data_IF_647599367343
#
_entry.id   IF_647599367343
#
_cell.length_a   1.000
_cell.length_b   1.000
_cell.length_c   1.000
_cell.angle_alpha   90.00
_cell.angle_beta   90.00
_cell.angle_gamma   90.00
#
_symmetry.space_group_name_H-M   'P 1'
#
loop_
_entity.id
_entity.type
_entity.pdbx_description
1 polymer ?
#
# COMPACT_ATOMS: atom_id res chain seq x y z
N UNK A 1 -9.70 45.45 -10.72
CA UNK A 1 -9.24 45.45 -8.80
C UNK A 1 -9.20 47.19 -7.81
N UNK A 2 -10.31 47.15 -7.21
CA UNK A 2 -10.26 48.28 -6.49
C UNK A 2 -8.51 48.44 -6.38
N UNK A 3 -8.26 50.07 -6.08
CA UNK A 3 -7.06 50.73 -5.29
C UNK A 3 -6.72 49.91 -3.75
N UNK A 4 -7.80 49.71 -3.05
CA UNK A 4 -8.05 49.41 -1.79
C UNK A 4 -7.43 47.91 -1.66
N UNK A 5 -8.10 46.79 -2.59
CA UNK A 5 -7.58 45.53 -2.77
C UNK A 5 -6.41 45.28 -3.25
N UNK A 6 -5.86 46.04 -4.62
CA UNK A 6 -4.47 46.55 -4.86
C UNK A 6 -3.21 46.66 -3.63
N UNK A 7 -3.68 47.37 -2.72
CA UNK A 7 -3.16 47.87 -1.69
C UNK A 7 -2.56 46.70 -0.43
N UNK A 8 -3.92 45.93 0.03
CA UNK A 8 -4.33 44.83 0.62
C UNK A 8 -2.93 43.70 0.08
N UNK A 9 -3.05 43.50 -1.27
CA UNK A 9 -2.26 42.37 -1.83
C UNK A 9 -1.32 42.35 -1.92
N UNK A 10 -0.34 43.63 -2.05
CA UNK A 10 0.48 44.43 -1.98
C UNK A 10 1.45 44.76 -0.49
N UNK A 11 0.65 44.44 0.37
CA UNK A 11 0.68 44.38 2.28
C UNK A 11 0.44 43.08 2.23
N UNK A 12 -0.20 42.06 2.17
CA UNK A 12 0.00 40.35 2.15
C UNK A 12 1.12 39.85 2.26
N UNK A 13 1.32 39.16 3.73
CA UNK A 13 2.31 38.54 4.22
C UNK A 13 2.47 37.07 3.33
N UNK A 14 4.16 36.49 3.20
CA UNK A 14 4.15 35.89 2.04
C UNK A 14 3.23 34.66 2.81
N UNK A 15 2.88 34.00 1.27
CA UNK A 15 1.32 32.90 1.63
C UNK A 15 2.72 31.88 2.62
N UNK A 16 2.18 31.63 4.00
CA UNK A 16 2.55 29.98 4.45
C UNK A 16 2.19 29.09 3.77
N UNK A 17 3.21 28.42 3.34
CA UNK A 17 2.93 26.93 2.26
C UNK A 17 2.52 25.65 3.31
N UNK A 18 1.37 25.58 3.56
CA UNK A 18 0.67 24.92 4.05
C UNK A 18 -0.16 24.10 3.16
N UNK A 19 0.84 22.81 3.74
CA UNK A 19 0.26 21.30 2.54
C UNK A 19 -0.96 20.59 3.60
N UNK A 20 -1.64 19.95 2.66
CA UNK A 20 -2.50 19.16 3.29
C UNK A 20 -2.78 17.90 2.59
N UNK A 21 -2.41 17.07 3.03
CA UNK A 21 -2.85 15.24 2.81
C UNK A 21 -3.91 14.77 2.97
N UNK A 22 -4.21 13.36 3.53
CA UNK A 22 -5.43 12.45 4.18
C UNK A 22 -4.05 12.14 4.66
N UNK A 23 -4.15 11.57 6.21
CA UNK A 23 -3.16 10.85 7.09
C UNK A 23 -2.66 9.83 6.47
N UNK A 24 -3.85 9.06 5.74
CA UNK A 24 -2.58 7.70 4.85
C UNK A 24 -1.44 8.17 3.79
N UNK A 25 -1.83 8.84 2.63
CA UNK A 25 -1.29 9.83 1.83
C UNK A 25 0.30 10.45 2.71
N UNK A 26 0.40 10.78 3.82
CA UNK A 26 0.93 11.82 4.70
C UNK A 26 2.20 10.86 4.86
N UNK A 27 1.80 9.79 5.48
CA UNK A 27 2.41 8.59 5.89
C UNK A 27 2.96 7.93 4.63
N UNK A 28 2.59 7.48 3.71
CA UNK A 28 3.17 6.79 2.60
C UNK A 28 3.77 7.34 1.93
N UNK A 29 3.27 8.71 1.83
CA UNK A 29 4.71 9.98 1.25
C UNK A 29 5.68 10.18 1.76
N UNK A 30 5.47 10.12 2.76
CA UNK A 30 6.58 10.16 3.96
C UNK A 30 8.04 8.85 4.60
N UNK A 31 7.10 8.06 4.23
CA UNK A 31 7.88 6.83 4.05
C UNK A 31 8.24 6.53 3.09
N UNK A 32 7.80 6.55 1.80
CA UNK A 32 8.78 6.51 0.46
C UNK A 32 9.60 7.38 0.33
N UNK A 33 9.23 8.51 0.88
CA UNK A 33 10.62 9.74 0.33
C UNK A 33 11.74 9.37 1.45
N UNK A 34 11.42 8.92 2.63
CA UNK A 34 12.80 9.15 3.15
C UNK A 34 13.17 7.47 3.78
N UNK A 35 12.32 6.47 3.87
CA UNK A 35 12.21 4.89 4.18
C UNK A 35 12.54 4.62 2.91
N UNK A 36 11.91 4.72 1.89
CA UNK A 36 11.68 3.81 0.70
C UNK A 36 13.32 4.13 -0.12
N UNK A 37 13.64 5.13 -0.76
CA UNK A 37 14.55 5.20 -1.43
C UNK A 37 16.03 5.05 -1.25
N UNK A 38 16.45 5.41 0.63
CA UNK A 38 17.22 4.86 1.18
C UNK A 38 17.04 3.28 1.24
N UNK A 39 16.28 2.48 1.68
CA UNK A 39 16.18 1.30 1.89
C UNK A 39 16.25 0.09 0.80
N UNK A 40 15.23 0.83 -0.23
CA UNK A 40 15.82 -0.11 -1.47
C UNK A 40 16.84 -0.10 -2.25
N UNK A 41 17.45 1.42 -2.05
CA UNK A 41 19.06 1.23 -2.83
C UNK A 41 20.52 0.84 -1.80
N UNK A 42 19.80 0.63 -0.65
CA UNK A 42 21.26 -0.39 0.06
C UNK A 42 20.85 -1.72 0.46
N UNK A 43 19.39 -2.18 0.19
CA UNK A 43 18.95 -3.65 -0.20
C UNK A 43 19.59 -3.87 -1.68
N UNK A 44 19.55 -2.91 -2.92
CA UNK A 44 20.02 -3.45 -4.16
C UNK A 44 21.26 -3.33 -4.02
N UNK A 45 22.54 -2.53 -3.57
CA UNK A 45 23.69 -2.86 -3.37
C UNK A 45 24.13 -4.32 -2.59
N UNK A 46 23.48 -3.86 -1.37
CA UNK A 46 23.73 -5.44 -1.12
C UNK A 46 23.69 -6.74 -1.52
N UNK A 47 22.57 -7.24 -2.43
CA UNK A 47 22.47 -7.57 -3.34
C UNK A 47 23.03 -8.21 -4.46
N UNK A 48 23.31 -7.08 -5.06
CA UNK A 48 24.61 -6.88 -6.42
C UNK A 48 25.68 -7.56 -5.57
N UNK A 49 25.86 -6.95 -4.44
CA UNK A 49 27.53 -7.38 -3.88
C UNK A 49 27.69 -8.91 -3.32
N UNK A 50 26.29 -9.74 -3.00
CA UNK A 50 25.89 -10.71 -2.73
C UNK A 50 26.34 -11.07 -1.49
N UNK A 51 26.19 -9.66 -0.60
CA UNK A 51 26.02 -9.79 1.32
C UNK A 51 24.88 -10.15 1.82
N UNK A 52 24.46 -10.37 2.13
CA UNK A 52 23.10 -10.77 3.49
C UNK A 52 22.74 -9.74 3.77
N UNK A 53 21.83 -10.14 4.02
CA UNK A 53 20.55 -8.81 4.40
C UNK A 53 21.25 -8.44 5.62
N UNK A 54 20.61 -6.85 5.54
CA UNK A 54 20.74 -5.65 6.63
C UNK A 54 20.44 -6.21 7.82
N UNK A 55 21.15 -5.86 9.32
CA UNK A 55 20.61 -6.58 10.16
C UNK A 55 18.72 -5.58 10.39
N UNK A 56 17.88 -6.44 11.20
CA UNK A 56 17.01 -5.76 11.05
C UNK A 56 16.46 -5.05 12.08
N UNK A 57 17.26 -4.75 13.45
CA UNK A 57 17.35 -3.77 14.50
C UNK A 57 17.71 -1.83 13.73
N UNK A 58 18.53 -2.31 12.41
CA UNK A 58 18.59 -0.99 11.88
C UNK A 58 17.79 -0.58 10.70
N UNK A 59 16.89 -1.47 10.30
CA UNK A 59 15.45 -1.24 9.33
C UNK A 59 14.81 -1.14 10.09
N UNK A 60 14.50 -1.23 11.09
CA UNK A 60 13.75 -1.00 11.78
C UNK A 60 13.54 0.41 12.53
N UNK A 61 14.90 0.34 12.65
CA UNK A 61 15.41 1.66 13.20
C UNK A 61 15.20 2.89 12.81
N UNK A 62 15.43 2.64 11.29
CA UNK A 62 15.53 3.60 10.30
C UNK A 62 13.79 4.17 9.93
N UNK A 63 12.66 3.10 9.81
CA UNK A 63 11.51 3.34 9.50
C UNK A 63 10.93 4.15 10.53
N UNK A 64 10.77 3.26 12.02
CA UNK A 64 10.74 4.32 12.93
C UNK A 64 10.77 5.42 13.52
N UNK A 65 11.99 5.86 12.75
CA UNK A 65 12.24 7.30 13.21
C UNK A 65 12.24 8.44 12.10
N UNK A 66 11.30 7.83 10.75
CA UNK A 66 10.62 8.82 9.96
C UNK A 66 9.65 8.60 10.60
N UNK A 67 8.94 7.74 11.35
CA UNK A 67 7.50 7.84 11.83
C UNK A 67 7.73 9.19 12.65
N UNK A 68 8.82 9.25 13.70
CA UNK A 68 8.89 10.00 14.61
C UNK A 68 8.80 11.35 14.00
N UNK A 69 9.54 11.30 13.22
CA UNK A 69 10.12 12.99 12.55
C UNK A 69 8.57 13.12 11.80
N UNK A 70 8.52 12.70 11.10
CA UNK A 70 6.46 12.52 10.61
C UNK A 70 6.06 13.31 11.68
N UNK A 71 5.82 12.13 12.85
CA UNK A 71 4.50 12.58 13.72
C UNK A 71 4.71 14.14 14.39
N UNK A 72 6.24 14.72 14.79
CA UNK A 72 6.72 15.76 15.23
C UNK A 72 6.53 16.99 14.20
N UNK A 73 6.38 16.80 13.29
CA UNK A 73 5.64 17.60 11.84
C UNK A 73 4.31 17.90 12.08
N UNK A 74 3.75 16.68 11.73
CA UNK A 74 2.36 16.24 12.06
C UNK A 74 1.74 17.50 13.23
N UNK A 75 2.97 17.45 14.48
CA UNK A 75 2.24 17.80 15.83
C UNK A 75 2.74 19.59 15.73
N UNK A 76 3.28 19.98 14.95
CA UNK A 76 4.38 21.32 15.40
C UNK A 76 3.92 22.25 16.20
N UNK A 77 4.06 22.40 17.04
CA UNK A 77 3.60 23.43 18.22
C UNK A 77 3.68 24.88 17.35
N UNK A 78 4.26 25.31 16.15
CA UNK A 78 3.98 26.51 15.56
C UNK A 78 2.61 26.39 14.61
N UNK A 79 1.80 25.40 14.39
CA UNK A 79 0.74 25.11 14.31
C UNK A 79 -0.59 26.01 14.75
N UNK A 80 -0.42 25.70 16.36
CA UNK A 80 -0.94 26.19 17.39
C UNK A 80 -1.07 28.21 17.14
N UNK A 81 -0.19 28.44 16.39
CA UNK A 81 0.34 30.27 16.58
C UNK A 81 -0.67 30.62 15.09
N UNK A 82 -1.19 29.43 14.43
CA UNK A 82 -2.45 29.89 13.25
C UNK A 82 -3.26 30.53 13.48
N UNK A 83 -4.27 31.52 13.07
CA UNK A 83 -5.44 31.85 13.44
C UNK A 83 -6.42 31.69 12.19
N UNK A 84 -5.91 30.76 11.71
CA UNK A 84 -6.57 30.08 10.28
C UNK A 84 -6.95 28.91 10.90
N UNK A 85 -8.53 28.49 10.72
CA UNK A 85 -9.51 28.61 9.32
C UNK A 85 -10.58 30.17 9.85
N UNK A 86 -10.90 31.00 8.67
CA UNK A 86 -12.24 31.65 9.27
C UNK A 86 -13.51 30.53 9.06
N UNK A 87 -14.19 30.87 10.70
CA UNK A 87 -15.00 29.64 10.99
C UNK A 87 -16.06 29.63 9.96
N UNK A 88 -16.81 30.53 8.96
CA UNK A 88 -17.44 30.70 7.98
C UNK A 88 -17.21 29.73 7.08
N UNK A 89 -16.01 29.19 6.52
CA UNK A 89 -15.50 28.72 5.27
C UNK A 89 -15.31 27.30 5.68
N UNK A 90 -15.45 27.07 6.95
CA UNK A 90 -14.40 25.76 7.98
C UNK A 90 -16.13 24.25 7.37
N UNK A 91 -15.31 23.13 7.19
CA UNK A 91 -16.27 22.19 6.86
C UNK A 91 -15.90 20.99 7.58
N UNK A 92 -16.70 20.46 8.15
CA UNK A 92 -16.47 18.86 8.53
C UNK A 92 -15.76 17.98 7.80
N UNK A 93 -14.22 17.84 8.72
CA UNK A 93 -13.36 16.79 8.28
C UNK A 93 -12.01 17.83 7.55
N UNK A 94 -12.58 19.07 7.51
CA UNK A 94 -11.72 19.92 6.15
C UNK A 94 -11.57 19.51 5.30
N UNK A 95 -11.01 20.26 4.23
CA UNK A 95 -10.78 20.26 2.39
C UNK A 95 -9.02 20.59 2.02
N UNK A 96 -8.74 20.34 1.06
CA UNK A 96 -7.81 20.80 0.70
C UNK A 96 -7.02 21.83 0.69
N UNK A 97 -8.05 22.99 1.08
CA UNK A 97 -7.61 24.72 1.09
C UNK A 97 -7.87 24.81 2.69
N UNK A 98 -8.75 24.45 3.33
CA UNK A 98 -9.20 25.05 4.56
C UNK A 98 -9.41 23.54 5.27
N UNK A 99 -8.88 23.78 6.61
CA UNK A 99 -8.82 22.76 7.92
C UNK A 99 -10.35 22.81 8.20
N UNK A 100 -10.47 21.73 8.92
CA UNK A 100 -11.50 22.14 9.95
C UNK A 100 -11.03 22.70 11.30
N UNK A 101 -12.48 23.72 12.38
CA UNK A 101 -12.27 24.36 12.89
C UNK A 101 -11.10 24.46 14.02
N UNK A 102 -10.96 22.78 14.58
CA UNK A 102 -10.04 22.48 15.67
C UNK A 102 -8.97 21.81 15.19
N UNK A 103 -7.97 22.07 13.95
CA UNK A 103 -7.46 21.52 13.65
C UNK A 103 -5.87 21.42 14.39
N UNK A 104 -5.94 23.19 14.84
CA UNK A 104 -4.34 22.82 15.21
C UNK A 104 -4.50 23.39 16.80
N UNK A 105 -5.95 22.74 17.67
CA UNK A 105 -5.84 22.56 18.98
C UNK A 105 -4.92 21.46 19.69
N UNK A 106 -4.15 21.97 20.56
CA UNK A 106 -2.96 21.14 20.80
C UNK A 106 -3.34 19.55 21.44
N UNK A 107 -4.41 19.13 21.52
CA UNK A 107 -5.41 17.85 21.94
C UNK A 107 -5.44 17.28 20.43
N UNK A 108 -5.81 17.89 19.56
CA UNK A 108 -5.82 17.19 17.65
C UNK A 108 -4.49 17.08 17.33
N UNK A 109 -3.53 17.90 17.98
CA UNK A 109 -1.83 18.11 17.46
C UNK A 109 -1.22 16.54 18.05
N UNK A 110 -1.73 16.53 19.54
CA UNK A 110 -1.48 15.64 20.28
C UNK A 110 -1.94 14.13 19.84
N UNK A 111 -3.39 14.32 19.52
CA UNK A 111 -3.82 12.80 18.70
C UNK A 111 -3.20 12.24 17.01
N UNK A 112 -2.56 13.84 16.33
CA UNK A 112 -2.33 12.80 14.97
C UNK A 112 -1.31 12.37 15.84
N UNK A 113 -0.29 13.07 16.51
CA UNK A 113 0.79 12.31 16.79
C UNK A 113 0.92 10.81 17.29
N UNK A 114 -0.01 10.51 18.18
CA UNK A 114 -0.32 9.39 18.31
C UNK A 114 -0.57 8.57 17.37
N UNK A 115 -1.51 8.67 16.03
CA UNK A 115 -1.66 8.23 15.38
C UNK A 115 -0.83 8.04 14.49
N UNK A 116 -0.03 9.08 14.04
CA UNK A 116 1.42 8.55 13.61
C UNK A 116 2.26 7.80 13.98
N UNK A 117 2.54 7.97 15.06
CA UNK A 117 3.28 7.03 15.86
C UNK A 117 2.75 5.42 16.18
N UNK A 118 1.62 5.63 15.80
CA UNK A 118 0.86 4.01 15.73
C UNK A 118 0.94 3.02 14.44
N UNK A 119 2.05 3.79 13.34
CA UNK A 119 2.66 2.94 12.14
C UNK A 119 3.59 2.32 12.60
N UNK A 120 4.57 2.41 13.64
CA UNK A 120 5.83 2.00 14.00
C UNK A 120 5.47 0.74 13.97
N UNK A 121 6.55 -0.22 13.89
CA UNK A 121 6.79 -1.69 13.87
C UNK A 121 7.52 -1.70 15.49
N UNK A 122 6.79 -3.08 16.20
CA UNK A 122 7.66 -3.39 17.23
C UNK A 122 9.57 -3.85 16.78
N UNK A 123 10.20 -3.70 17.83
CA UNK A 123 12.01 -3.96 17.41
C UNK A 123 12.07 -6.09 17.71
N UNK A 124 12.52 -6.32 16.68
CA UNK A 124 12.91 -7.65 16.63
C UNK A 124 13.74 -7.90 17.72
N UNK A 125 14.06 -8.84 18.75
CA UNK A 125 15.31 -9.40 19.29
C UNK A 125 15.75 -10.47 18.04
N UNK A 126 17.04 -10.28 17.99
CA UNK A 126 17.73 -11.17 17.32
C UNK A 126 17.75 -12.83 17.93
N UNK A 127 17.78 -13.93 16.89
CA UNK A 127 17.62 -14.97 17.27
C UNK A 127 19.42 -15.19 17.72
N UNK A 128 19.91 -15.70 18.58
CA UNK A 128 21.30 -16.26 18.78
C UNK A 128 21.85 -16.54 17.61
N UNK A 129 23.16 -16.87 17.49
CA UNK A 129 24.19 -17.09 15.66
C UNK A 129 24.02 -19.09 16.40
N UNK A 130 23.69 -19.46 15.54
CA UNK A 130 23.51 -20.83 15.51
C UNK A 130 21.49 -21.25 16.05
N UNK A 131 21.28 -20.55 16.00
CA UNK A 131 19.80 -21.02 17.05
C UNK A 131 19.10 -22.13 15.34
N UNK A 132 18.30 -23.08 16.29
CA UNK A 132 17.68 -23.97 15.14
C UNK A 132 16.53 -23.63 15.10
N UNK A 133 16.38 -23.72 13.23
CA UNK A 133 15.35 -23.21 12.40
C UNK A 133 14.08 -23.02 12.94
N UNK A 134 13.34 -24.14 13.24
CA UNK A 134 11.84 -24.52 13.76
C UNK A 134 12.02 -23.51 14.54
N UNK A 135 12.50 -23.10 15.63
CA UNK A 135 12.38 -22.23 16.55
C UNK A 135 12.68 -20.67 15.86
N UNK A 136 13.55 -20.55 15.51
CA UNK A 136 13.78 -18.87 14.52
C UNK A 136 12.34 -18.80 13.96
N UNK A 137 11.69 -19.59 12.71
CA UNK A 137 10.92 -19.25 12.51
C UNK A 137 9.62 -19.09 13.09
N UNK A 138 9.59 -20.09 14.71
CA UNK A 138 8.82 -19.64 15.42
C UNK A 138 8.54 -18.19 15.79
N UNK A 139 9.84 -17.84 16.43
CA UNK A 139 9.64 -16.29 16.66
C UNK A 139 9.43 -15.51 15.44
N UNK A 140 9.91 -15.79 14.53
CA UNK A 140 9.55 -14.74 13.24
C UNK A 140 7.69 -14.35 13.04
N UNK A 141 7.47 -15.61 13.34
CA UNK A 141 5.73 -15.83 13.22
C UNK A 141 5.24 -15.02 14.06
N UNK A 142 5.88 -15.11 15.36
CA UNK A 142 5.43 -14.21 16.64
C UNK A 142 5.61 -13.12 16.44
N UNK A 143 6.49 -12.64 16.40
CA UNK A 143 6.36 -10.73 15.80
C UNK A 143 5.88 -10.45 14.89
N UNK A 144 5.77 -11.51 13.73
CA UNK A 144 4.69 -10.80 12.35
C UNK A 144 3.30 -10.90 13.52
N UNK A 145 2.91 -11.80 14.05
CA UNK A 145 1.60 -11.77 14.91
C UNK A 145 1.37 -10.47 15.64
N UNK A 146 2.48 -9.78 16.05
CA UNK A 146 2.29 -8.58 16.88
C UNK A 146 1.92 -7.13 15.74
N UNK A 147 2.19 -7.78 14.31
CA UNK A 147 2.43 -6.50 13.79
C UNK A 147 0.39 -6.00 13.09
N UNK A 148 0.04 -7.17 13.29
CA UNK A 148 -1.18 -7.27 12.36
C UNK A 148 -2.33 -6.85 13.49
N UNK A 149 -2.86 -5.61 12.48
CA UNK A 149 -4.32 -4.89 13.87
C UNK A 149 -5.53 -5.95 14.28
N UNK A 150 -5.75 -7.07 13.34
CA UNK A 150 -6.55 -7.58 13.45
C UNK A 150 -6.30 -9.28 13.13
N UNK A 151 -7.07 -10.18 13.94
CA UNK A 151 -7.25 -11.54 13.31
C UNK A 151 -7.50 -11.98 12.14
N UNK A 152 -8.26 -11.11 11.02
CA UNK A 152 -8.49 -11.49 9.84
C UNK A 152 -7.36 -11.15 8.96
N UNK A 153 -6.85 -10.11 9.36
CA UNK A 153 -5.67 -10.15 8.36
C UNK A 153 -4.33 -10.38 8.73
N UNK A 154 -3.74 -10.78 10.01
CA UNK A 154 -2.84 -12.33 10.27
C UNK A 154 -2.65 -13.08 9.33
N UNK A 155 -3.60 -13.89 8.70
CA UNK A 155 -2.99 -15.17 7.61
C UNK A 155 -2.69 -14.84 6.74
N UNK A 156 -2.85 -13.34 6.24
CA UNK A 156 -2.51 -12.74 4.88
C UNK A 156 -0.53 -12.68 5.30
N UNK A 157 -0.38 -11.76 5.91
CA UNK A 157 1.23 -12.05 6.19
C UNK A 157 2.00 -13.21 6.92
N UNK A 158 1.06 -13.50 7.76
CA UNK A 158 1.78 -15.10 7.85
C UNK A 158 1.99 -16.07 6.46
N UNK A 159 0.93 -16.57 6.05
CA UNK A 159 1.39 -16.95 4.43
C UNK A 159 2.45 -16.31 3.46
N UNK A 160 2.70 -14.53 3.57
CA UNK A 160 4.17 -14.11 2.67
C UNK A 160 4.95 -14.75 3.01
N UNK A 161 4.95 -14.16 4.72
CA UNK A 161 6.06 -14.70 5.36
C UNK A 161 6.73 -16.35 5.48
N UNK A 162 5.68 -17.27 5.58
CA UNK A 162 5.95 -18.60 5.45
C UNK A 162 6.29 -18.94 4.12
N UNK A 163 5.90 -18.35 3.02
CA UNK A 163 6.47 -18.63 1.46
C UNK A 163 8.02 -18.11 1.32
N UNK A 164 8.42 -16.85 1.96
CA UNK A 164 9.47 -16.46 2.18
C UNK A 164 10.69 -17.08 2.73
N UNK A 165 10.39 -17.78 4.00
CA UNK A 165 11.00 -18.74 4.77
C UNK A 165 10.99 -20.07 4.05
N UNK A 166 9.59 -20.48 3.74
CA UNK A 166 9.44 -21.95 2.94
C UNK A 166 10.62 -21.87 1.80
N UNK A 167 10.73 -20.78 0.83
CA UNK A 167 12.11 -20.57 -0.27
C UNK A 167 13.36 -20.18 0.41
N UNK A 168 13.65 -20.05 1.13
CA UNK A 168 15.12 -19.58 1.88
C UNK A 168 15.26 -21.31 2.20
N UNK A 169 14.67 -22.07 3.39
CA UNK A 169 15.24 -23.31 3.17
C UNK A 169 15.01 -24.62 2.14
N UNK A 170 14.03 -24.11 1.47
CA UNK A 170 14.42 -25.03 -0.12
C UNK A 170 15.69 -24.86 -0.97
N UNK A 171 16.64 -23.25 -0.89
CA UNK A 171 17.02 -23.01 -1.14
C UNK A 171 18.56 -23.37 -0.60
N UNK A 172 17.95 -23.33 0.31
CA UNK A 172 19.74 -23.98 1.46
C UNK A 172 19.76 -25.54 1.04
N UNK A 173 18.02 -26.35 1.35
CA UNK A 173 18.29 -27.88 1.27
C UNK A 173 19.03 -27.94 0.30
N UNK A 174 18.37 -27.80 -1.04
CA UNK A 174 19.36 -27.36 -2.32
C UNK A 174 20.77 -27.19 -2.66
N UNK A 175 21.23 -26.44 -1.74
CA UNK A 175 23.01 -26.57 -1.67
C UNK A 175 23.99 -27.10 -0.79
N UNK A 176 23.06 -27.91 0.59
CA UNK A 176 23.18 -28.71 1.29
C UNK A 176 23.01 -30.30 0.84
N UNK A 177 23.17 -30.28 -0.26
CA UNK A 177 23.26 -32.32 -0.68
C UNK A 177 24.35 -32.68 0.06
N UNK A 178 24.33 -33.61 1.20
CA UNK A 178 25.21 -34.56 1.17
C UNK A 178 25.03 -34.31 2.40
N UNK A 179 25.13 -33.74 3.76
CA UNK A 179 25.23 -33.57 5.15
C UNK A 179 24.04 -33.89 5.89
N UNK A 180 24.45 -34.56 6.65
CA UNK A 180 23.29 -34.87 7.57
C UNK A 180 22.37 -34.14 8.85
N UNK A 181 20.92 -33.93 8.26
CA UNK A 181 19.66 -34.14 8.27
C UNK A 181 19.27 -33.45 9.49
N UNK A 182 20.06 -32.34 10.13
CA UNK A 182 19.85 -31.51 11.79
C UNK A 182 19.70 -30.13 11.78
N UNK A 183 20.89 -29.59 10.88
CA UNK A 183 20.92 -27.92 10.92
C UNK A 183 19.79 -27.50 9.94
N UNK A 184 19.18 -26.04 10.16
CA UNK A 184 18.37 -25.72 9.06
C UNK A 184 19.74 -24.25 8.74
N UNK A 185 18.54 -23.59 7.37
CA UNK A 185 19.19 -22.23 7.39
C UNK A 185 20.11 -21.39 8.15
N UNK A 186 21.18 -20.54 8.36
CA UNK A 186 21.61 -19.71 9.30
C UNK A 186 20.79 -18.43 9.44
N UNK A 187 21.04 -17.62 10.36
CA UNK A 187 20.28 -16.45 10.59
C UNK A 187 20.74 -15.40 9.71
N UNK A 188 21.60 -15.94 9.20
CA UNK A 188 22.40 -14.76 8.26
C UNK A 188 21.81 -14.96 6.75
N UNK A 189 21.46 -16.18 6.45
CA UNK A 189 20.52 -16.50 5.60
C UNK A 189 19.16 -16.22 5.10
N UNK A 190 18.44 -15.81 6.26
CA UNK A 190 17.58 -15.57 6.59
C UNK A 190 16.89 -14.10 5.69
N UNK A 191 16.11 -13.89 4.58
CA UNK A 191 15.60 -12.68 4.06
C UNK A 191 15.35 -11.16 4.83
N UNK A 192 15.82 -10.96 5.58
CA UNK A 192 15.04 -9.90 6.92
C UNK A 192 14.61 -8.84 5.91
N UNK A 193 15.68 -8.55 4.82
CA UNK A 193 15.22 -7.05 4.25
C UNK A 193 13.78 -7.33 3.73
N UNK A 194 12.90 -8.67 2.98
CA UNK A 194 11.95 -8.88 2.39
C UNK A 194 11.25 -8.93 3.35
N UNK A 195 11.38 -9.71 4.44
CA UNK A 195 9.93 -10.36 6.07
C UNK A 195 9.94 -8.75 6.21
N UNK A 196 10.43 -7.63 6.77
CA UNK A 196 10.67 -6.30 7.18
C UNK A 196 9.57 -5.84 6.47
N UNK A 197 10.02 -5.73 4.92
CA UNK A 197 9.55 -4.45 3.65
C UNK A 197 7.67 -5.18 3.49
N UNK A 198 7.66 -6.62 3.65
CA UNK A 198 6.38 -7.24 4.15
C UNK A 198 5.49 -6.40 5.22
N UNK A 199 6.17 -7.00 6.09
CA UNK A 199 5.79 -6.02 7.79
C UNK A 199 5.32 -4.70 7.56
N UNK A 200 6.23 -3.98 6.79
CA UNK A 200 5.50 -2.38 6.95
C UNK A 200 4.64 -2.48 5.95
N UNK A 201 4.76 -2.59 4.52
CA UNK A 201 3.29 -3.04 3.85
C UNK A 201 2.79 -2.81 4.38
N UNK A 202 2.25 -4.52 4.99
CA UNK A 202 1.04 -4.67 5.58
C UNK A 202 0.55 -3.75 6.83
N UNK A 203 1.71 -3.22 7.62
CA UNK A 203 1.24 -2.34 8.85
C UNK A 203 0.87 -0.66 8.28
N UNK A 204 1.23 -0.69 6.97
CA UNK A 204 0.41 0.55 6.54
C UNK A 204 -0.94 0.63 5.48
N UNK A 205 -1.54 -0.89 5.43
CA UNK A 205 -2.90 -1.05 4.98
C UNK A 205 -3.43 -1.73 5.78
N UNK A 206 -3.31 -2.37 6.95
CA UNK A 206 -4.08 -2.48 7.88
C UNK A 206 -4.02 -1.68 8.83
N UNK A 207 -3.50 -0.48 8.73
CA UNK A 207 -3.88 0.26 10.16
C UNK A 207 -5.11 1.06 10.76
N UNK A 208 -5.28 0.68 12.19
CA UNK A 208 -6.65 1.16 12.83
C UNK A 208 -6.04 2.11 13.53
N UNK A 209 -7.08 2.89 13.26
CA UNK A 209 -6.67 4.23 14.71
C UNK A 209 -7.07 4.26 15.99
N UNK A 210 -5.77 3.85 16.68
CA UNK A 210 -5.55 3.43 18.32
C UNK A 210 -6.96 4.66 18.80
N UNK A 211 -7.58 5.46 18.29
CA UNK A 211 -8.84 6.00 19.55
C UNK A 211 -9.57 7.25 18.44
N UNK A 212 -10.81 7.18 18.56
CA UNK A 212 -11.52 8.07 17.65
C UNK A 212 -11.09 9.33 17.83
N UNK A 213 -10.78 10.67 16.94
CA UNK A 213 -10.47 11.74 16.77
C UNK A 213 -10.96 12.50 17.86
N UNK A 214 -10.29 13.28 18.92
CA UNK A 214 -10.90 13.92 20.14
C UNK A 214 -12.08 15.07 19.03
N UNK A 215 -11.67 15.57 18.13
CA UNK A 215 -12.78 16.15 17.70
C UNK A 215 -13.55 15.57 16.57
N UNK A 216 -15.10 15.07 16.41
CA UNK A 216 -15.47 14.20 15.59
C UNK A 216 -15.70 14.81 14.16
N UNK A 217 -15.23 16.63 14.51
CA UNK A 217 -15.48 17.48 13.40
C UNK A 217 -14.40 16.67 12.48
N UNK A 218 -13.26 16.03 12.73
CA UNK A 218 -12.07 16.01 12.10
C UNK A 218 -12.14 14.41 10.96
N UNK A 219 -12.90 14.04 11.25
CA UNK A 219 -13.14 12.91 10.17
C UNK A 219 -14.02 13.97 8.84
N UNK A 220 -13.91 13.50 7.91
CA UNK A 220 -14.46 13.86 6.54
C UNK A 220 -15.49 12.83 6.75
N UNK A 221 -16.65 13.15 5.45
CA UNK A 221 -17.60 11.80 5.12
C UNK A 221 -17.06 10.65 4.94
N UNK A 222 -15.91 10.33 4.35
CA UNK A 222 -15.55 9.28 3.44
C UNK A 222 -14.80 8.41 5.02
N UNK A 223 -14.45 9.12 6.35
CA UNK A 223 -14.29 8.12 7.30
C UNK A 223 -12.49 8.88 7.47
N UNK A 224 -12.33 9.76 6.48
CA UNK A 224 -10.85 10.02 6.58
C UNK A 224 -10.14 10.62 7.24
N UNK A 225 -9.42 11.40 8.14
CA UNK A 225 -8.78 12.41 8.85
C UNK A 225 -7.46 12.63 7.64
N UNK A 226 -8.01 14.55 7.82
CA UNK A 226 -6.61 15.16 7.02
C UNK A 226 -5.54 15.89 7.76
N UNK A 227 -4.19 16.04 7.38
CA UNK A 227 -3.19 16.10 8.02
C UNK A 227 -2.76 17.90 7.23
N UNK A 228 -2.20 18.74 7.90
CA UNK A 228 -2.01 19.83 7.60
C UNK A 228 -0.78 20.36 8.14
N UNK A 229 0.28 20.41 7.03
CA UNK A 229 1.52 20.87 8.02
C UNK A 229 2.36 21.78 7.15
N UNK A 230 3.91 22.20 7.42
CA UNK A 230 4.73 23.17 6.73
C UNK A 230 5.55 22.26 5.65
N UNK A 231 5.30 22.20 4.69
CA UNK A 231 6.50 22.12 3.52
C UNK A 231 7.64 21.92 3.79
N UNK A 232 8.05 22.71 4.73
CA UNK A 232 9.86 23.25 4.98
C UNK A 232 10.14 22.50 6.32
N UNK A 233 9.59 21.92 7.00
CA UNK A 233 9.68 21.23 7.94
C UNK A 233 9.90 19.67 7.63
N UNK A 234 9.59 19.22 6.43
CA UNK A 234 10.04 17.95 5.88
C UNK A 234 10.96 17.68 5.59
N UNK A 235 12.16 19.19 5.31
CA UNK A 235 13.22 18.90 4.58
C UNK A 235 14.30 18.86 5.91
N UNK A 236 13.79 18.68 7.43
CA UNK A 236 14.81 18.79 8.20
C UNK A 236 15.03 17.45 8.59
N UNK A 237 14.56 16.55 7.92
CA UNK A 237 14.70 14.90 8.46
C UNK A 237 16.35 14.60 8.62
N UNK A 238 16.34 14.13 9.66
CA UNK A 238 18.31 14.04 10.38
C UNK A 238 18.06 12.31 10.36
N UNK A 239 18.89 11.50 9.59
CA UNK A 239 19.14 9.73 9.45
C UNK A 239 19.32 9.68 11.30
N UNK A 240 19.02 8.23 11.69
CA UNK A 240 19.46 7.50 12.74
C UNK A 240 21.17 7.57 12.28
N UNK A 241 22.08 7.08 13.60
CA UNK A 241 23.26 7.26 13.19
C UNK A 241 23.73 5.61 13.45
N UNK A 242 22.73 4.84 13.47
CA UNK A 242 22.78 3.51 12.96
C UNK A 242 22.25 2.88 11.85
N UNK A 243 21.54 3.47 10.80
CA UNK A 243 21.79 3.53 9.29
C UNK A 243 22.75 4.17 8.96
N UNK A 244 23.53 5.11 9.32
CA UNK A 244 25.06 5.64 8.48
C UNK A 244 25.64 4.70 8.88
N UNK A 245 25.88 4.08 10.22
CA UNK A 245 27.11 3.09 10.09
C UNK A 245 27.02 1.77 9.45
N UNK A 246 25.84 1.57 9.33
CA UNK A 246 25.32 0.24 8.93
C UNK A 246 25.75 0.29 7.40
N UNK A 247 25.37 1.86 6.68
CA UNK A 247 25.92 1.83 4.98
C UNK A 247 26.77 2.04 5.04
N UNK A 248 27.85 2.79 5.92
CA UNK A 248 29.63 2.62 5.94
C UNK A 248 29.95 1.24 6.42
N UNK A 249 29.74 0.21 6.65
CA UNK A 249 29.90 -1.07 7.08
C UNK A 249 29.39 -1.73 5.23
N UNK A 250 28.21 -1.56 5.10
CA UNK A 250 28.07 -2.11 3.69
C UNK A 250 29.03 -1.68 3.19
N UNK A 251 29.03 -0.36 2.23
CA UNK A 251 30.72 0.30 1.38
C UNK A 251 31.95 -0.92 2.12
N UNK A 252 32.02 -0.83 3.22
CA UNK A 252 33.59 -1.25 3.40
C UNK A 252 33.12 -2.42 2.92
N UNK A 253 32.18 -3.22 3.36
CA UNK A 253 32.66 -4.72 2.53
C UNK A 253 32.20 -5.29 1.50
N UNK A 254 31.40 -4.03 0.38
CA UNK A 254 31.61 -4.39 -0.71
C UNK A 254 33.50 -3.86 -1.06
N UNK A 255 33.74 -2.77 -0.89
CA UNK A 255 35.24 -2.37 -1.09
C UNK A 255 36.09 -3.81 -0.93
N UNK A 256 36.04 -4.45 0.49
CA UNK A 256 36.97 -5.46 0.34
C UNK A 256 36.17 -6.77 -0.57
N UNK A 257 35.55 -7.04 -0.72
CA UNK A 257 34.24 -7.69 -1.58
C UNK A 257 35.12 -7.52 -3.14
N UNK A 258 35.79 -6.18 -3.42
CA UNK A 258 36.25 -6.20 -4.86
C UNK A 258 37.63 -6.05 -4.90
N UNK A 259 38.41 -5.69 -3.66
CA UNK A 259 39.85 -6.63 -3.66
C UNK A 259 40.15 -7.48 -3.97
N UNK A 260 39.15 -8.54 -2.79
CA UNK A 260 39.15 -9.78 -3.11
C UNK A 260 39.23 -10.22 -4.72
N UNK A 261 38.45 -9.90 -5.32
CA UNK A 261 37.90 -10.64 -6.58
C UNK A 261 38.77 -9.80 -7.41
N UNK A 262 39.83 -8.47 -7.37
CA UNK A 262 41.19 -8.45 -8.18
C UNK A 262 42.22 -9.18 -7.94
N UNK A 263 42.45 -9.70 -6.71
CA UNK A 263 43.47 -10.69 -6.51
C UNK A 263 42.78 -12.41 -6.87
N UNK A 264 41.67 -12.45 -7.51
CA UNK A 264 41.43 -13.77 -8.29
C UNK A 264 40.74 -13.98 -9.46
N UNK A 265 41.89 -13.84 -10.39
CA UNK A 265 41.47 -14.15 -11.70
C UNK A 265 40.15 -14.52 -11.92
N UNK A 266 39.29 -14.35 -13.12
CA UNK A 266 37.66 -14.74 -13.05
C UNK A 266 37.64 -15.97 -13.59
N UNK A 267 37.08 -16.85 -12.95
CA UNK A 267 36.23 -18.05 -13.15
C UNK A 267 34.84 -17.22 -13.22
N UNK A 268 34.27 -18.00 -14.23
CA UNK A 268 32.27 -17.29 -14.42
C UNK A 268 31.88 -17.94 -13.36
N UNK A 269 31.58 -17.01 -12.25
CA UNK A 269 30.48 -17.32 -11.19
C UNK A 269 29.04 -17.14 -12.32
N UNK A 270 27.94 -18.46 -12.61
CA UNK A 270 26.55 -18.69 -12.92
C UNK A 270 25.71 -17.45 -11.65
N UNK A 271 25.30 -16.76 -12.63
CA UNK A 271 23.82 -15.46 -11.72
C UNK A 271 23.03 -16.77 -11.46
N UNK A 272 22.60 -16.49 -10.17
CA UNK A 272 21.03 -17.39 -9.46
C UNK A 272 19.80 -16.30 -10.49
N UNK A 273 18.81 -16.94 -10.48
CA UNK A 273 17.43 -16.53 -11.25
C UNK A 273 17.56 -15.16 -11.20
N UNK A 274 16.70 -14.23 -11.92
CA UNK A 274 16.38 -12.76 -11.68
C UNK A 274 14.40 -13.40 -11.02
N UNK A 275 14.13 -12.97 -10.55
CA UNK A 275 12.86 -12.81 -9.79
C UNK A 275 11.85 -11.41 -11.20
N UNK A 276 11.24 -11.87 -11.43
CA UNK A 276 10.41 -10.70 -12.22
C UNK A 276 9.84 -9.28 -11.58
N UNK A 277 10.73 -8.52 -11.80
CA UNK A 277 10.15 -7.21 -11.13
C UNK A 277 8.62 -6.53 -12.06
N UNK A 278 8.15 -6.15 -11.09
CA UNK A 278 7.01 -4.86 -11.81
C UNK A 278 7.47 -4.08 -11.95
N UNK A 279 7.28 -3.57 -13.60
CA UNK A 279 8.06 -1.67 -13.39
C UNK A 279 6.58 -0.73 -12.71
N UNK A 280 6.72 0.01 -11.65
CA UNK A 280 6.05 0.68 -11.37
C UNK A 280 6.36 2.01 -12.79
N UNK A 281 5.06 1.80 -13.61
CA UNK A 281 4.66 2.88 -14.58
C UNK A 281 4.31 4.07 -13.83
N UNK A 282 5.69 5.01 -14.08
CA UNK A 282 5.14 6.51 -13.95
C UNK A 282 5.98 7.36 -14.77
N UNK A 283 5.72 7.79 -15.58
CA UNK A 283 6.82 8.51 -16.64
C UNK A 283 6.65 9.98 -16.12
N UNK A 284 7.92 10.80 -15.51
CA UNK A 284 7.78 12.01 -15.91
C UNK A 284 8.94 12.30 -16.48
N UNK A 285 8.90 13.00 -17.62
CA UNK A 285 10.10 14.00 -17.95
C UNK A 285 10.62 15.47 -17.59
N UNK A 286 11.60 15.80 -17.12
CA UNK A 286 12.26 16.69 -17.32
C UNK A 286 13.34 16.85 -17.29
N UNK A 287 14.49 16.58 -17.94
CA UNK A 287 15.28 18.13 -18.62
C UNK A 287 17.13 17.71 -17.42
N UNK A 288 17.63 17.61 -17.60
CA UNK A 288 19.13 18.05 -17.71
C UNK A 288 20.26 17.82 -18.81
N UNK A 289 19.92 17.86 -20.31
CA UNK A 289 21.24 17.84 -21.24
C UNK A 289 22.44 18.78 -20.88
N UNK A 290 23.44 18.74 -20.89
CA UNK A 290 24.42 19.40 -21.08
C UNK A 290 25.41 19.47 -22.17
N UNK A 291 25.20 21.30 -22.21
CA UNK A 291 25.36 21.60 -23.68
C UNK A 291 27.17 21.08 -24.33
N UNK A 292 26.34 20.50 -25.18
CA UNK A 292 27.34 20.69 -26.84
C UNK A 292 26.96 21.29 -27.84
N UNK A 293 27.64 22.05 -28.65
CA UNK A 293 26.97 22.70 -29.61
C UNK A 293 26.74 22.05 -30.56
N UNK A 294 25.68 22.20 -31.31
CA UNK A 294 25.46 22.95 -32.93
C UNK A 294 26.13 22.00 -34.03
N UNK A 295 25.28 20.89 -34.78
CA UNK A 295 25.61 20.87 -36.19
C UNK A 295 24.26 20.41 -36.84
N UNK A 296 23.42 20.82 -37.73
CA UNK A 296 22.25 20.53 -38.16
C UNK A 296 22.32 19.43 -39.32
N UNK A 297 20.59 18.70 -38.74
CA UNK A 297 20.89 17.19 -39.36
C UNK A 297 20.42 17.26 -41.21
N UNK A 298 20.86 16.48 -41.82
CA UNK A 298 20.99 16.29 -43.07
C UNK A 298 20.16 15.02 -43.49
N UNK A 299 18.51 15.03 -44.14
CA UNK A 299 17.33 14.13 -45.19
C UNK A 299 17.83 12.97 -44.85
N UNK A 300 18.19 11.63 -43.44
CA UNK A 300 17.63 10.15 -43.91
C UNK A 300 17.17 10.07 -42.75
N UNK A 301 16.00 10.45 -42.29
CA UNK A 301 14.93 10.11 -41.40
C UNK A 301 13.94 9.11 -41.45
N UNK A 302 13.39 8.75 -42.86
CA UNK A 302 12.08 8.57 -43.21
C UNK A 302 12.64 6.66 -43.16
N UNK A 303 13.51 6.36 -42.99
CA UNK A 303 13.55 4.76 -43.04
C UNK A 303 13.36 4.20 -41.62
N UNK A 304 14.00 4.83 -40.82
CA UNK A 304 13.72 4.47 -39.27
C UNK A 304 12.36 4.15 -38.70
N UNK A 305 11.28 4.89 -38.92
CA UNK A 305 10.08 5.27 -38.29
C UNK A 305 9.81 3.65 -39.32
N UNK A 306 9.70 3.15 -40.27
CA UNK A 306 9.03 2.00 -41.00
C UNK A 306 9.39 0.96 -40.46
N UNK A 307 10.18 0.66 -39.96
CA UNK A 307 11.25 -0.77 -39.14
C UNK A 307 10.87 -0.60 -38.05
N UNK A 308 10.64 0.39 -37.77
CA UNK A 308 9.96 0.58 -36.02
C UNK A 308 8.46 -0.03 -36.09
N UNK A 309 7.73 0.62 -37.03
CA UNK A 309 6.58 0.33 -37.05
C UNK A 309 5.86 -1.19 -37.32
N UNK A 310 6.65 -1.85 -38.26
CA UNK A 310 6.75 -3.22 -38.87
C UNK A 310 6.95 -4.00 -37.60
N UNK A 311 8.26 -3.50 -36.69
CA UNK A 311 8.58 -4.63 -35.41
C UNK A 311 7.49 -4.62 -34.07
N UNK A 312 6.55 -3.71 -34.55
CA UNK A 312 5.77 -3.41 -33.13
C UNK A 312 4.30 -4.21 -33.64
N UNK A 313 4.38 -4.52 -35.03
CA UNK A 313 2.99 -5.04 -35.58
C UNK A 313 3.71 -6.69 -35.48
N UNK A 314 4.53 -6.99 -35.45
CA UNK A 314 4.96 -8.18 -35.38
C UNK A 314 5.26 -8.68 -33.59
N UNK A 315 5.47 -7.70 -32.45
CA UNK A 315 4.70 -7.32 -31.66
C UNK A 315 3.73 -8.32 -30.79
N UNK A 316 2.79 -7.27 -31.86
CA UNK A 316 1.43 -7.08 -31.34
C UNK A 316 0.52 -8.35 -31.48
N UNK A 317 1.02 -8.82 -33.08
CA UNK A 317 0.60 -10.51 -33.80
C UNK A 317 0.99 -11.40 -32.90
N UNK A 318 2.46 -11.91 -32.52
CA UNK A 318 2.76 -12.97 -31.32
C UNK A 318 2.12 -12.43 -30.31
N UNK A 319 1.45 -11.32 -29.30
CA UNK A 319 0.97 -11.34 -28.09
C UNK A 319 -0.51 -11.62 -28.24
N UNK A 320 -1.10 -11.70 -29.80
CA UNK A 320 -2.54 -12.07 -29.87
C UNK A 320 -2.79 -13.13 -30.15
N UNK A 321 -1.18 -13.93 -30.53
CA UNK A 321 -1.34 -15.29 -30.62
C UNK A 321 -1.06 -16.07 -29.24
N UNK A 322 -0.21 -15.38 -28.30
CA UNK A 322 -0.07 -15.64 -27.04
C UNK A 322 -1.42 -15.14 -26.13
N UNK A 323 -2.62 -14.34 -26.05
CA UNK A 323 -3.44 -14.48 -25.34
C UNK A 323 -4.04 -15.13 -26.17
N UNK A 324 -4.48 -15.91 -27.09
CA UNK A 324 -5.49 -16.53 -27.87
C UNK A 324 -5.04 -18.01 -27.21
N UNK A 325 -3.63 -18.34 -27.08
CA UNK A 325 -3.11 -19.86 -26.18
C UNK A 325 -3.64 -19.82 -24.65
N UNK A 326 -3.71 -18.60 -24.21
CA UNK A 326 -4.07 -18.26 -22.39
C UNK A 326 -5.96 -18.12 -22.65
N UNK A 327 -6.38 -18.05 -23.66
CA UNK A 327 -7.82 -18.04 -23.85
C UNK A 327 -8.13 -19.39 -23.59
N UNK A 328 -7.73 -19.90 -24.52
CA UNK A 328 -8.04 -21.17 -25.10
C UNK A 328 -7.59 -21.88 -23.96
N UNK A 329 -6.63 -22.08 -23.36
CA UNK A 329 -6.13 -22.84 -22.01
C UNK A 329 -7.35 -22.67 -20.77
N UNK A 330 -7.46 -21.04 -20.47
CA UNK A 330 -8.69 -20.72 -19.23
C UNK A 330 -10.25 -21.50 -19.91
N UNK A 331 -10.27 -21.85 -20.81
CA UNK A 331 -11.82 -22.16 -21.32
C UNK A 331 -11.27 -23.78 -21.25
N UNK A 332 -10.10 -24.28 -21.62
CA UNK A 332 -10.04 -25.57 -20.95
C UNK A 332 -10.27 -26.35 -19.62
N UNK A 333 -9.59 -25.02 -18.47
CA UNK A 333 -9.81 -25.20 -17.10
C UNK A 333 -10.96 -25.14 -17.05
N UNK A 334 -12.18 -24.31 -17.74
CA UNK A 334 -13.39 -23.88 -17.83
C UNK A 334 -14.51 -24.94 -17.75
N UNK A 335 -14.17 -25.86 -18.37
CA UNK A 335 -14.61 -27.15 -19.14
C UNK A 335 -14.65 -28.71 -18.39
N UNK A 336 -13.37 -28.46 -18.32
CA UNK A 336 -13.10 -29.96 -17.26
C UNK A 336 -13.53 -29.46 -15.51
N UNK A 337 -15.00 -30.27 -15.38
CA UNK A 337 -16.08 -30.14 -14.18
C UNK A 337 -14.85 -30.69 -13.36
N UNK A 338 -14.90 -30.30 -11.62
CA UNK A 338 -13.89 -30.41 -11.21
C UNK A 338 -14.64 -31.63 -9.97
N UNK A 339 -13.22 -32.24 -10.34
CA UNK A 339 -12.99 -33.25 -9.10
C UNK A 339 -11.17 -33.17 -8.60
N UNK A 340 -11.60 -33.85 -7.00
CA UNK A 340 -10.57 -32.87 -5.83
C UNK A 340 -9.19 -33.33 -6.68
N UNK A 341 -8.52 -32.82 -6.75
CA UNK A 341 -6.95 -32.74 -6.51
C UNK A 341 -6.41 -31.52 -6.64
N UNK A 342 -5.45 -31.38 -4.95
CA UNK A 342 -4.75 -31.97 -4.46
C UNK A 342 -3.66 -31.55 -5.15
N UNK A 343 -2.72 -30.54 -4.96
CA UNK A 343 -1.35 -30.41 -5.56
C UNK A 343 -1.53 -29.54 -7.21
N UNK A 344 -2.17 -28.03 -6.94
CA UNK A 344 -1.93 -26.71 -7.68
C UNK A 344 -1.95 -25.73 -6.74
N UNK A 345 -1.97 -24.90 -5.92
CA UNK A 345 -1.98 -24.01 -5.34
C UNK A 345 -0.69 -22.44 -6.16
N UNK A 346 -0.67 -22.77 -7.63
CA UNK A 346 0.16 -21.60 -8.29
C UNK A 346 -0.54 -20.69 -9.33
N UNK A 347 -1.89 -20.12 -8.69
CA UNK A 347 -2.26 -19.07 -9.02
C UNK A 347 -2.36 -17.38 -8.40
N UNK A 348 -1.93 -16.10 -9.06
CA UNK A 348 -2.37 -14.87 -8.16
C UNK A 348 -3.90 -14.94 -8.23
N UNK A 349 -4.60 -15.00 -7.29
CA UNK A 349 -5.50 -14.14 -7.31
C UNK A 349 -5.94 -12.80 -7.15
N UNK A 350 -5.96 -12.10 -8.44
CA UNK A 350 -5.85 -10.48 -8.65
C UNK A 350 -7.66 -10.82 -9.35
N UNK A 351 -8.79 -10.14 -7.97
CA UNK A 351 -9.96 -9.86 -8.55
C UNK A 351 -9.80 -8.54 -9.01
N UNK A 352 -9.93 -7.83 -9.68
CA UNK A 352 -10.37 -6.43 -9.20
C UNK A 352 -11.43 -6.03 -8.48
N UNK A 353 -10.88 -4.82 -7.81
CA UNK A 353 -12.30 -3.98 -6.83
C UNK A 353 -13.37 -3.61 -7.52
N UNK A 354 -13.61 -3.80 -8.53
CA UNK A 354 -14.84 -2.83 -9.38
C UNK A 354 -15.73 -4.36 -9.15
N UNK A 355 -15.58 -5.35 -8.57
CA UNK A 355 -16.68 -6.47 -8.57
C UNK A 355 -16.76 -6.83 -7.31
N UNK A 356 -16.25 -5.75 -6.61
CA UNK A 356 -16.86 -6.43 -5.02
C UNK A 356 -17.42 -5.76 -4.15
N UNK A 357 -18.49 -4.62 -5.22
CA UNK A 357 -19.45 -3.71 -4.53
C UNK A 357 -20.51 -4.37 -4.88
N UNK A 358 -21.31 -5.41 -3.67
CA UNK A 358 -22.39 -6.08 -3.43
C UNK A 358 -22.58 -5.26 -1.86
N UNK A 359 -23.89 -4.54 -1.91
CA UNK A 359 -23.96 -3.54 -0.62
C UNK A 359 -24.23 -4.27 0.73
N UNK A 360 -23.58 -4.42 1.51
CA UNK A 360 -24.27 -4.99 2.73
C UNK A 360 -24.72 -4.03 3.50
N UNK A 361 -25.95 -4.35 3.13
CA UNK A 361 -27.34 -3.88 3.98
C UNK A 361 -27.29 -4.73 5.43
N UNK A 362 -27.47 -4.07 6.12
CA UNK A 362 -27.25 -4.29 7.64
C UNK A 362 -28.44 -5.01 8.11
N UNK A 363 -28.00 -6.42 9.07
CA UNK A 363 -28.45 -7.51 9.73
C UNK A 363 -28.32 -6.85 11.07
N UNK A 364 -29.52 -6.77 12.07
CA UNK A 364 -29.17 -6.50 13.10
C UNK A 364 -29.06 -7.70 13.90
N UNK A 365 -27.93 -7.64 14.86
CA UNK A 365 -27.73 -8.67 15.89
C UNK A 365 -28.88 -9.29 16.75
N UNK A 366 -28.94 -10.57 16.53
CA UNK A 366 -29.64 -11.35 17.65
C UNK A 366 -29.15 -11.33 18.72
N UNK A 367 -29.19 -11.38 19.79
CA UNK A 367 -28.70 -11.93 21.16
C UNK A 367 -29.53 -12.91 21.93
N UNK A 368 -28.70 -13.69 21.79
CA UNK A 368 -29.64 -15.41 22.85
C UNK A 368 -29.24 -14.98 24.11
N UNK A 369 -29.99 -15.22 25.48
CA UNK A 369 -29.82 -15.80 26.49
C UNK A 369 -30.55 -16.92 26.95
N UNK A 370 -29.62 -17.92 27.47
CA UNK A 370 -30.68 -19.21 28.36
C UNK A 370 -31.16 -18.80 29.68
N UNK A 371 -31.63 -19.75 30.44
CA UNK A 371 -32.59 -19.37 31.51
C UNK A 371 -32.63 -19.28 32.67
N UNK A 372 -33.38 -19.12 33.78
CA UNK A 372 -33.87 -20.39 34.36
C UNK A 372 -35.55 -19.77 34.78
N UNK A 373 -36.16 -21.00 35.11
CA UNK A 373 -37.20 -21.33 36.08
C UNK A 373 -38.40 -20.43 36.75
N UNK A 374 -40.04 -21.16 36.42
CA UNK A 374 -40.36 -20.95 37.31
C UNK A 374 -41.54 -19.39 37.39
N UNK A 375 -42.90 -19.21 37.69
CA UNK A 375 -44.20 -20.06 37.57
C UNK A 375 -45.39 -19.25 38.00
N UNK A 376 -46.46 -19.53 37.43
CA UNK A 376 -48.15 -19.18 37.84
C UNK A 376 -48.02 -17.80 37.24
N UNK A 377 -49.28 -17.84 36.64
CA UNK A 377 -50.45 -16.59 36.84
C UNK A 377 -50.74 -15.58 36.02
N UNK A 378 -51.83 -16.21 35.24
CA UNK A 378 -53.17 -15.39 34.99
C UNK A 378 -53.34 -14.27 34.10
N UNK A 379 -53.96 -14.37 32.75
CA UNK A 379 -54.94 -13.56 32.48
C UNK A 379 -54.45 -11.81 32.36
N UNK A 380 -55.47 -11.65 30.71
CA UNK A 380 -56.27 -10.60 30.49
C UNK A 380 -55.22 -9.71 29.80
N UNK A 381 -55.95 -9.77 28.85
CA UNK A 381 -55.16 -7.70 28.15
C UNK A 381 -55.20 -7.55 26.55
N UNK A 382 -56.08 -8.37 25.74
CA UNK A 382 -55.93 -8.85 24.15
C UNK A 382 -56.00 -7.05 23.76
N UNK A 383 -55.19 -6.24 23.37
CA UNK A 383 -55.60 -4.73 22.08
C UNK A 383 -54.59 -5.50 20.61
N UNK A 384 -55.27 -5.79 19.81
CA UNK A 384 -54.88 -5.93 18.33
C UNK A 384 -53.94 -5.00 17.93
N UNK A 385 -52.53 -5.83 17.59
CA UNK A 385 -51.43 -5.13 16.77
C UNK A 385 -51.48 -6.10 15.11
N UNK A 386 -52.06 -4.98 14.20
CA UNK A 386 -51.76 -5.45 12.53
C UNK A 386 -50.70 -6.27 13.00
N UNK A 387 -50.53 -7.25 12.28
CA UNK A 387 -49.83 -7.73 11.38
C UNK A 387 -49.50 -7.36 9.96
N UNK A 388 -48.47 -6.64 10.28
CA UNK A 388 -47.76 -6.35 9.11
C UNK A 388 -47.10 -7.68 8.11
N UNK A 389 -47.85 -8.13 7.17
CA UNK A 389 -47.61 -9.35 6.47
C UNK A 389 -46.37 -8.43 5.69
N UNK A 390 -45.26 -9.14 6.02
CA UNK A 390 -43.87 -8.82 5.04
C UNK A 390 -44.55 -9.50 3.72
N UNK A 391 -43.99 -8.31 2.48
CA UNK A 391 -44.12 -8.82 1.03
C UNK A 391 -43.52 -10.05 0.62
N UNK A 392 -44.62 -11.15 -0.08
CA UNK A 392 -44.40 -12.23 -0.38
C UNK A 392 -43.21 -12.15 -1.69
N UNK A 393 -42.48 -13.28 -1.65
CA UNK A 393 -40.72 -13.04 -2.60
C UNK A 393 -41.20 -12.86 -3.67
N UNK A 394 -42.37 -13.46 -4.21
CA UNK A 394 -43.06 -12.76 -5.62
C UNK A 394 -42.62 -10.95 -5.93
N UNK A 395 -43.31 -10.10 -4.87
CA UNK A 395 -43.53 -8.89 -4.72
C UNK A 395 -41.77 -8.47 -4.92
N UNK A 396 -41.01 -8.35 -3.96
CA UNK A 396 -39.68 -8.68 -4.40
C UNK A 396 -39.01 -8.41 -5.68
N UNK A 397 -39.73 -9.88 -5.94
CA UNK A 397 -38.52 -10.02 -7.35
C UNK A 397 -39.36 -9.27 -8.54
N UNK A 398 -40.84 -9.29 -8.45
CA UNK A 398 -41.24 -8.09 -9.48
C UNK A 398 -40.60 -6.69 -9.99
N UNK A 399 -40.36 -6.16 -8.02
CA UNK A 399 -39.87 -4.91 -7.83
C UNK A 399 -38.03 -4.92 -8.61
N UNK A 400 -38.03 -6.02 -8.63
CA UNK A 400 -36.62 -5.96 -9.01
C UNK A 400 -36.52 -6.34 -10.56
N UNK A 401 -37.29 -6.62 -11.21
CA UNK A 401 -37.99 -6.78 -12.80
C UNK A 401 -37.91 -5.38 -13.08
N UNK A 402 -38.81 -4.58 -12.14
CA UNK A 402 -39.13 -3.07 -12.94
C UNK A 402 -37.70 -2.30 -12.69
N UNK A 403 -37.17 -2.43 -11.72
CA UNK A 403 -36.01 -2.05 -11.40
C UNK A 403 -35.30 -2.17 -12.65
N UNK A 404 -34.72 -3.65 -13.11
CA UNK A 404 -33.61 -3.97 -14.06
C UNK A 404 -34.45 -3.50 -15.68
N UNK A 405 -35.27 -3.22 -15.84
CA UNK A 405 -35.94 -2.70 -16.90
C UNK A 405 -35.95 -1.33 -17.25
N UNK A 406 -36.14 -0.16 -15.66
CA UNK A 406 -35.85 1.21 -16.22
C UNK A 406 -34.23 1.38 -16.38
N UNK A 407 -33.72 0.83 -15.88
CA UNK A 407 -32.38 -0.05 -15.64
C UNK A 407 -31.60 0.54 -17.12
N UNK A 408 -32.03 -0.61 -18.35
CA UNK A 408 -32.15 -0.94 -19.19
C UNK A 408 -32.73 0.56 -20.14
N UNK A 409 -34.20 1.10 -19.60
CA UNK A 409 -34.30 1.99 -20.44
C UNK A 409 -33.36 3.70 -20.30
N UNK A 410 -32.88 3.78 -19.25
CA UNK A 410 -31.90 4.71 -18.92
C UNK A 410 -30.66 4.70 -19.72
N UNK A 411 -30.37 2.82 -19.80
CA UNK A 411 -28.74 2.97 -20.22
C UNK A 411 -29.26 3.12 -22.22
N UNK A 412 -30.34 2.85 -22.83
CA UNK A 412 -30.64 2.97 -24.13
C UNK A 412 -30.61 4.59 -23.94
N UNK A 413 -31.17 4.90 -22.89
CA UNK A 413 -31.54 6.77 -23.50
C UNK A 413 -30.25 7.75 -23.32
N UNK A 414 -28.96 7.09 -22.48
CA UNK A 414 -27.72 7.45 -22.44
C UNK A 414 -26.96 6.75 -23.64
N UNK A 415 -27.31 5.77 -24.42
CA UNK A 415 -26.80 5.37 -25.66
C UNK A 415 -27.22 6.22 -26.94
N UNK A 416 -28.38 6.91 -27.10
CA UNK A 416 -28.71 7.83 -28.14
C UNK A 416 -28.61 9.18 -27.70
N UNK A 417 -27.97 9.82 -26.13
CA UNK A 417 -27.62 10.40 -26.09
C UNK A 417 -25.73 11.04 -27.00
N UNK A 418 -25.44 9.88 -26.50
CA UNK A 418 -24.26 9.80 -26.58
C UNK A 418 -23.50 9.57 -28.41
N UNK A 419 -24.67 8.75 -28.82
CA UNK A 419 -24.61 8.64 -30.54
C UNK A 419 -24.87 10.41 -31.07
N UNK A 420 -26.09 11.06 -30.29
CA UNK A 420 -25.99 12.37 -31.02
C UNK A 420 -25.15 13.29 -30.70
N UNK A 421 -24.31 12.96 -29.92
CA UNK A 421 -23.02 13.81 -29.05
C UNK A 421 -22.39 13.64 -30.62
N UNK A 422 -21.62 12.24 -30.92
CA UNK A 422 -20.92 12.04 -31.84
C UNK A 422 -21.44 12.70 -33.34
N UNK A 423 -22.66 12.20 -34.08
CA UNK A 423 -23.52 13.05 -34.79
C UNK A 423 -22.95 14.33 -34.65
N UNK A 424 -22.45 15.18 -34.07
CA UNK A 424 -22.63 16.60 -34.26
C UNK A 424 -21.14 16.64 -34.26
N UNK A 425 -19.72 15.80 -34.31
CA UNK A 425 -19.00 16.18 -34.17
C UNK A 425 -18.25 15.69 -36.24
N UNK A 426 -19.33 14.87 -36.98
CA UNK A 426 -19.06 15.03 -37.87
C UNK A 426 -19.93 15.91 -38.94
N UNK A 427 -20.01 17.58 -38.39
CA UNK A 427 -20.42 18.19 -39.17
C UNK A 427 -19.24 19.58 -39.79
#
# INVERSE_FOLDING_TARGET
ISVAVGWLVSRCPESLELCSQTLQEYIEDGVDGEFGKRFYHDWKERRLAGLPSQEPGVIIELYNSVLQFLSDVASSEQLCDLSWPVTEFSEPGGNKQLPHLQWNVPDHLAWLKKAVLSFQIPYLDLPPLGAPWRPVCHMIFQYVSQIASSSHTQPLIQSQVENLLTKTYQKWKNRTVGDSDEGGPSVDEIPWDCILAVCIDHKLRDWKPPKLPIAPEAVSKDGQVRVYFFKEHLKNYTLPFSWDRARLRTQEEIRRGHERSRIKSPKPFKKPCSIPMMPAQYGSGMSKLSAQEVSIPSSDEFTDVSLAQERLLAQLQLEKIENRRFEEQLHQYLTEDIEPLGDLLGLPLYLPQSLLSTSAIACPLVKSPMPPAQEAGSQEGRKAVETERSPALSDRLNHLQQLLRAAKDAEAASELHLSALVEMVDI
#
